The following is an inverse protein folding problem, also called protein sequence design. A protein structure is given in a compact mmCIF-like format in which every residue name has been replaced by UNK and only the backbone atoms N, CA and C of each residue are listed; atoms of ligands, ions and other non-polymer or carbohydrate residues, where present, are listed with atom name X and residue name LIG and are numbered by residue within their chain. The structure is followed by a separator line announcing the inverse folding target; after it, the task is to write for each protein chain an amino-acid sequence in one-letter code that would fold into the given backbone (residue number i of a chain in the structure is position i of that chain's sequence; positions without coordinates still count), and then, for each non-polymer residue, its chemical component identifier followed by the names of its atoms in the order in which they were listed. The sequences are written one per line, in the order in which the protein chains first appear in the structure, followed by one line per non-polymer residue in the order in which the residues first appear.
data_IF_715522175904
#
_entry.id   IF_715522175904
#
_cell.length_a   1.000
_cell.length_b   1.000
_cell.length_c   1.000
_cell.angle_alpha   90.00
_cell.angle_beta   90.00
_cell.angle_gamma   90.00
#
_symmetry.space_group_name_H-M   'P 1'
#
loop_
_entity.id
_entity.type
_entity.pdbx_description
1 polymer ?
#
# COMPACT_ATOMS: atom_id res chain seq x y z
N UNK A 1 -13.79 1.60 12.11
CA UNK A 1 -12.64 2.17 11.19
C UNK A 1 -11.14 1.99 12.52
N UNK A 2 -10.24 1.29 11.87
CA UNK A 2 -9.20 0.60 12.29
C UNK A 2 -8.02 1.59 12.77
N UNK A 3 -7.92 2.30 11.95
CA UNK A 3 -6.82 3.34 11.41
C UNK A 3 -7.67 4.67 11.38
N UNK A 4 -7.54 5.82 11.97
CA UNK A 4 -8.11 7.32 11.59
C UNK A 4 -7.54 7.95 10.85
N UNK A 5 -7.64 7.35 9.32
CA UNK A 5 -6.97 7.52 8.06
C UNK A 5 -6.97 9.07 8.31
N UNK A 6 -6.05 9.91 8.08
CA UNK A 6 -5.92 11.74 7.79
C UNK A 6 -6.76 12.32 6.65
N UNK A 7 -7.22 13.20 6.96
CA UNK A 7 -7.84 13.48 5.67
C UNK A 7 -7.24 13.77 4.83
N UNK A 8 -5.60 14.19 4.53
CA UNK A 8 -5.33 14.39 3.87
C UNK A 8 -4.81 12.59 2.75
N UNK A 9 -4.50 12.01 3.60
CA UNK A 9 -4.51 10.37 3.50
C UNK A 9 -5.43 9.68 2.35
N UNK A 10 -6.84 10.38 3.41
CA UNK A 10 -8.29 10.10 1.92
C UNK A 10 -7.86 10.43 0.82
N UNK A 11 -8.29 11.79 0.73
CA UNK A 11 -7.92 12.66 -0.36
C UNK A 11 -7.13 12.27 -1.36
N UNK A 12 -5.85 11.88 -1.07
CA UNK A 12 -4.57 11.09 -1.88
C UNK A 12 -5.42 9.87 -2.52
N UNK A 13 -5.84 9.51 -1.63
CA UNK A 13 -6.52 7.84 -2.14
C UNK A 13 -7.65 8.21 -3.27
N UNK A 14 -8.73 9.62 -2.77
CA UNK A 14 -9.42 9.43 -3.91
C UNK A 14 -8.62 9.90 -5.00
N UNK A 15 -7.92 11.22 -5.33
CA UNK A 15 -6.82 10.87 -6.46
C UNK A 15 -6.46 10.41 -7.16
N UNK A 16 -5.77 9.18 -6.61
CA UNK A 16 -5.39 8.04 -7.12
C UNK A 16 -6.37 7.03 -8.10
N UNK A 17 -7.76 7.06 -6.97
CA UNK A 17 -9.20 6.04 -7.85
C UNK A 17 -9.37 7.04 -8.98
N UNK A 18 -9.33 8.23 -8.90
CA UNK A 18 -9.69 9.17 -10.17
C UNK A 18 -8.61 8.89 -11.46
N UNK A 19 -7.45 8.75 -11.10
CA UNK A 19 -6.35 8.78 -12.05
C UNK A 19 -6.34 7.27 -12.42
N UNK A 20 -6.93 6.33 -11.90
CA UNK A 20 -7.27 4.86 -12.58
C UNK A 20 -8.05 4.71 -13.52
N UNK A 21 -8.11 5.72 -13.89
CA UNK A 21 -9.37 5.51 -14.97
C UNK A 21 -9.06 5.18 -16.17
N UNK A 22 -8.27 5.64 -16.52
CA UNK A 22 -7.17 5.45 -17.51
C UNK A 22 -5.88 3.92 -17.48
N UNK A 23 -6.01 3.50 -16.43
CA UNK A 23 -4.80 2.45 -16.26
C UNK A 23 -5.64 1.47 -16.05
N UNK A 24 -5.77 0.62 -16.81
CA UNK A 24 -6.50 -0.73 -16.31
C UNK A 24 -5.81 -1.47 -15.17
N UNK A 25 -4.36 -1.68 -14.88
CA UNK A 25 -3.62 -2.18 -14.44
C UNK A 25 -4.07 -1.31 -12.68
N UNK A 26 -3.96 -0.35 -12.71
CA UNK A 26 -3.57 0.05 -11.50
C UNK A 26 -5.75 0.40 -10.73
N UNK A 27 -6.82 0.29 -11.79
CA UNK A 27 -8.19 -0.01 -11.62
C UNK A 27 -8.17 -1.33 -11.24
N UNK A 28 -7.53 -2.36 -11.52
CA UNK A 28 -7.60 -3.30 -11.48
C UNK A 28 -6.72 -4.09 -9.58
N UNK A 29 -5.99 -3.38 -9.42
CA UNK A 29 -5.61 -3.14 -7.65
C UNK A 29 -6.25 -2.42 -7.06
N UNK A 30 -6.94 -1.31 -7.48
CA UNK A 30 -8.26 -0.57 -6.83
C UNK A 30 -9.42 -1.76 -6.49
N UNK A 31 -9.98 -2.28 -7.78
CA UNK A 31 -11.01 -3.13 -7.30
C UNK A 31 -10.82 -4.43 -6.10
N UNK A 32 -9.34 -4.59 -6.52
CA UNK A 32 -8.83 -5.96 -5.43
C UNK A 32 -9.04 -5.52 -4.02
N UNK A 33 -8.65 -4.16 -3.83
CA UNK A 33 -8.66 -3.51 -2.83
C UNK A 33 -9.65 -3.65 -1.77
N UNK A 34 -10.91 -3.03 -2.55
CA UNK A 34 -12.58 -2.90 -2.44
C UNK A 34 -12.47 -4.05 -2.05
N UNK A 35 -12.42 -5.43 -2.52
CA UNK A 35 -12.86 -6.76 -2.77
C UNK A 35 -12.80 -6.95 -1.36
N UNK A 36 -11.41 -6.85 -1.05
CA UNK A 36 -10.66 -7.38 0.36
C UNK A 36 -11.13 -6.49 1.58
N UNK A 37 -11.36 -5.50 1.40
CA UNK A 37 -11.81 -4.64 2.47
C UNK A 37 -13.13 -5.29 2.79
N UNK A 38 -13.95 -5.18 2.16
CA UNK A 38 -15.24 -6.36 2.13
C UNK A 38 -15.22 -7.59 2.83
N UNK A 39 -14.47 -8.14 3.04
CA UNK A 39 -14.35 -9.60 3.16
C UNK A 39 -13.97 -9.64 4.64
N UNK A 40 -13.13 -8.52 5.02
CA UNK A 40 -12.40 -7.98 6.09
C UNK A 40 -13.46 -7.22 7.06
N UNK A 41 -14.49 -6.52 6.71
CA UNK A 41 -15.02 -5.41 7.16
C UNK A 41 -14.91 -4.77 7.70
N UNK A 42 -13.96 -4.26 7.22
CA UNK A 42 -13.51 -2.39 7.60
C UNK A 42 -13.26 -1.57 6.53
N UNK A 43 -12.93 -0.56 6.75
CA UNK A 43 -12.93 0.66 5.21
C UNK A 43 -12.07 0.31 3.98
N UNK A 44 -12.33 0.64 3.10
CA UNK A 44 -11.57 0.89 2.05
C UNK A 44 -10.18 1.61 2.16
N UNK A 45 -10.36 2.74 3.19
CA UNK A 45 -9.07 3.66 3.21
C UNK A 45 -8.23 2.54 4.19
N UNK A 46 -9.19 2.09 5.09
CA UNK A 46 -7.99 0.97 6.14
C UNK A 46 -7.37 -0.05 5.29
N UNK A 47 -8.19 -0.98 4.31
CA UNK A 47 -7.58 -2.32 3.45
C UNK A 47 -6.54 -1.47 2.70
N UNK A 48 -6.41 0.18 2.13
CA UNK A 48 -5.54 0.41 1.14
C UNK A 48 -4.06 1.20 2.02
N UNK A 49 -4.54 1.38 3.36
CA UNK A 49 -3.16 1.75 4.24
C UNK A 49 -2.49 0.75 5.08
N UNK A 50 -3.42 -0.58 5.00
CA UNK A 50 -2.65 -2.29 5.34
C UNK A 50 -2.11 -2.53 4.18
N UNK A 51 -2.46 -2.68 3.18
CA UNK A 51 -1.74 -2.57 1.89
C UNK A 51 -0.17 -2.06 1.83
N UNK A 52 0.02 -0.97 1.42
CA UNK A 52 0.66 0.53 1.49
C UNK A 52 1.97 -0.08 2.68
N UNK A 53 1.62 -0.07 4.00
CA UNK A 53 2.39 -0.61 5.27
C UNK A 53 2.81 -2.11 4.87
N UNK A 54 2.34 -2.74 4.55
CA UNK A 54 2.95 -4.12 3.87
C UNK A 54 3.93 -3.99 2.57
N UNK A 55 4.19 -3.19 1.50
CA UNK A 55 4.65 -2.42 0.26
C UNK A 55 5.94 -2.21 1.01
N UNK A 56 5.65 -1.12 1.99
CA UNK A 56 7.01 -0.42 2.83
C UNK A 56 7.70 -1.28 3.64
N UNK A 57 7.15 -2.06 4.36
CA UNK A 57 7.74 -2.91 5.64
C UNK A 57 8.53 -4.08 4.58
N UNK A 58 7.97 -4.65 3.58
CA UNK A 58 8.79 -5.57 2.66
C UNK A 58 9.99 -4.87 1.84
N UNK A 59 9.78 -3.72 1.29
CA UNK A 59 10.90 -3.12 0.83
C UNK A 59 12.09 -2.45 1.69
N UNK A 60 11.74 -2.35 3.27
CA UNK A 60 12.68 -1.73 4.10
C UNK A 60 13.36 -3.32 4.59
N UNK A 61 12.91 -4.22 4.29
CA UNK A 61 13.86 -5.42 4.80
C UNK A 61 14.45 -6.00 3.83
N UNK A 62 14.31 -5.28 2.65
CA UNK A 62 14.95 -5.95 1.24
C UNK A 62 16.24 -4.91 1.02
N UNK A 63 16.57 -3.47 1.32
CA UNK A 63 17.08 -2.89 1.85
C UNK A 63 18.12 -3.03 3.13
N UNK A 64 17.28 -3.39 3.73
CA UNK A 64 18.12 -3.69 5.23
C UNK A 64 19.25 -5.16 5.03
N UNK A 65 18.43 -6.46 3.92
CA UNK A 65 19.04 -7.40 3.69
C UNK A 65 20.53 -6.95 2.62
N UNK A 66 20.00 -6.34 1.92
CA UNK A 66 20.90 -5.68 0.75
C UNK A 66 22.25 -4.86 1.68
N UNK A 67 22.17 -3.90 2.33
CA UNK A 67 23.02 -3.42 3.29
C UNK A 67 24.44 -4.40 4.17
N UNK A 68 22.98 -5.63 4.55
CA UNK A 68 23.92 -6.66 5.10
C UNK A 68 24.88 -7.34 4.42
N UNK A 69 24.63 -7.94 3.17
CA UNK A 69 24.83 -8.35 2.10
C UNK A 69 26.13 -7.65 1.81
N UNK A 70 26.30 -6.17 1.40
CA UNK A 70 27.30 -5.62 0.95
C UNK A 70 28.23 -5.42 2.39
N UNK A 71 27.87 -5.21 2.86
CA UNK A 71 28.84 -5.04 4.44
C UNK A 71 30.01 -6.09 4.81
N UNK A 72 29.26 -8.06 4.28
CA UNK A 72 30.37 -8.86 4.69
C UNK A 72 31.50 -8.83 3.33
N UNK A 73 31.24 -8.26 2.36
CA UNK A 73 32.06 -8.35 0.80
C UNK A 73 33.66 -7.27 0.86
N UNK A 74 33.41 -6.18 2.79
CA UNK A 74 34.42 -5.27 2.79
C UNK A 74 34.85 -5.63 3.64
N UNK A 75 34.66 -7.07 4.80
CA UNK A 75 35.81 -7.36 6.01
C UNK A 75 36.53 -9.14 4.92
#
# INVERSE_FOLDING_TARGET
MLIKADEEFMRMVDELVNLAESDKELFAGIKWIDNESKKLDISFYDMFFIVLQRHLADEKAKEWLSERSNKKLID
#
